data_IF_255167717146
#
_entry.id   IF_255167717146
#
_cell.length_a   1.000
_cell.length_b   1.000
_cell.length_c   1.000
_cell.angle_alpha   90.00
_cell.angle_beta   90.00
_cell.angle_gamma   90.00
#
_symmetry.space_group_name_H-M   'P 1'
#
loop_
_entity.id
_entity.type
_entity.pdbx_description
1 polymer ?
#
# COMPACT_ATOMS: atom_id res chain seq x y z
N UNK A 1 1.89 4.78 4.37
CA UNK A 1 0.46 4.81 3.48
C UNK A 1 -0.26 4.18 4.81
N UNK A 2 -0.13 2.86 5.22
CA UNK A 2 -1.03 2.45 6.02
C UNK A 2 -1.00 2.98 7.03
N UNK A 3 0.23 3.44 8.09
CA UNK A 3 -0.18 4.19 9.26
C UNK A 3 -0.44 5.44 9.23
N UNK A 4 -0.62 6.09 8.29
CA UNK A 4 -1.23 7.47 7.69
C UNK A 4 -3.21 7.10 7.75
N UNK A 5 -3.65 5.49 8.24
CA UNK A 5 -4.96 5.55 7.83
C UNK A 5 -5.60 5.14 9.20
N UNK A 6 -4.60 5.15 10.42
CA UNK A 6 -4.79 5.03 12.14
C UNK A 6 -5.37 5.63 12.08
N UNK A 7 -5.34 7.42 11.99
CA UNK A 7 -6.34 7.99 12.62
C UNK A 7 -7.41 8.47 12.33
N UNK A 8 -8.13 7.79 11.30
CA UNK A 8 -9.60 7.49 10.77
C UNK A 8 -9.45 5.70 11.44
N UNK A 9 -8.83 4.80 11.17
CA UNK A 9 -9.20 3.56 11.83
C UNK A 9 -9.17 3.21 13.49
N UNK A 10 -8.88 3.90 14.24
CA UNK A 10 -8.82 4.08 15.35
C UNK A 10 -10.07 4.23 16.09
N UNK A 11 -10.68 5.86 15.91
CA UNK A 11 -11.66 6.12 16.16
C UNK A 11 -13.16 5.11 15.95
N UNK A 12 -13.01 4.53 14.30
CA UNK A 12 -13.75 3.55 13.74
C UNK A 12 -13.89 2.51 14.33
N UNK A 13 -12.48 1.62 15.05
CA UNK A 13 -12.72 0.71 15.38
C UNK A 13 -13.33 0.45 16.90
N UNK A 14 -13.24 1.86 17.85
CA UNK A 14 -13.54 2.24 19.23
C UNK A 14 -14.69 2.37 18.80
N UNK A 15 -15.65 2.94 18.02
CA UNK A 15 -17.21 3.26 17.88
C UNK A 15 -17.58 2.11 17.41
N UNK A 16 -17.27 1.12 16.60
CA UNK A 16 -17.66 -0.47 15.99
C UNK A 16 -17.49 -1.44 17.66
N UNK A 17 -16.08 -1.52 18.25
CA UNK A 17 -16.72 -2.00 19.52
C UNK A 17 -17.72 -1.78 20.87
N UNK A 18 -18.10 -0.48 20.74
CA UNK A 18 -19.42 -0.02 21.62
C UNK A 18 -20.35 -0.06 20.93
N UNK A 19 -20.68 -0.35 19.97
CA UNK A 19 -21.64 -1.04 19.27
C UNK A 19 -21.79 -2.63 19.53
N UNK A 20 -20.99 -3.20 20.26
CA UNK A 20 -21.06 -4.48 20.31
C UNK A 20 -20.22 -5.71 19.69
N UNK A 21 -20.09 -4.89 18.39
CA UNK A 21 -19.33 -5.15 17.10
C UNK A 21 -18.14 -5.67 17.54
N UNK A 22 -17.52 -6.80 17.15
CA UNK A 22 -15.94 -7.38 16.82
C UNK A 22 -15.51 -6.94 15.34
N UNK A 23 -14.04 -6.92 15.37
CA UNK A 23 -12.96 -6.44 14.42
C UNK A 23 -12.26 -6.61 13.88
N UNK A 24 -12.35 -7.39 12.97
CA UNK A 24 -10.91 -7.92 12.09
C UNK A 24 -10.59 -7.01 11.26
N UNK A 25 -8.85 -7.10 11.74
CA UNK A 25 -8.13 -6.34 10.36
C UNK A 25 -7.31 -6.91 9.96
N UNK A 26 -7.50 -6.70 8.40
CA UNK A 26 -6.45 -7.60 7.44
C UNK A 26 -5.46 -6.43 6.82
N UNK A 27 -3.91 -7.50 6.87
CA UNK A 27 -2.69 -6.44 6.45
C UNK A 27 -1.62 -7.16 5.63
N UNK A 28 -1.08 -6.75 4.96
CA UNK A 28 0.29 -7.34 4.73
C UNK A 28 1.65 -7.66 5.71
N UNK A 29 1.74 -6.38 5.78
CA UNK A 29 3.18 -6.01 6.62
C UNK A 29 3.22 -5.69 8.16
N UNK A 30 4.21 -6.90 8.32
CA UNK A 30 4.16 -6.60 9.89
C UNK A 30 5.01 -6.77 10.29
N UNK A 31 6.06 -5.37 9.51
CA UNK A 31 7.53 -5.00 9.91
C UNK A 31 8.38 -6.38 10.42
N UNK A 32 8.33 -7.61 10.60
CA UNK A 32 9.32 -8.41 10.83
C UNK A 32 10.64 -8.28 10.32
N UNK A 33 10.58 -7.93 9.20
CA UNK A 33 11.95 -7.80 8.40
C UNK A 33 12.77 -6.90 8.55
N UNK A 34 12.17 -5.96 9.13
CA UNK A 34 12.50 -4.68 9.92
C UNK A 34 13.32 -4.83 10.86
N UNK A 35 12.54 -5.25 11.55
CA UNK A 35 12.62 -5.95 13.35
C UNK A 35 14.03 -6.80 13.34
N UNK A 36 14.11 -7.71 12.02
CA UNK A 36 15.09 -9.03 12.14
C UNK A 36 16.47 -8.01 11.81
N UNK A 37 16.54 -7.31 10.87
CA UNK A 37 17.63 -6.05 10.45
C UNK A 37 18.24 -5.59 11.39
N UNK A 38 17.30 -4.46 12.32
CA UNK A 38 17.72 -3.67 13.65
C UNK A 38 18.48 -4.67 14.30
N UNK A 39 17.98 -5.54 14.75
CA UNK A 39 17.91 -6.32 15.62
C UNK A 39 20.03 -6.92 15.59
N UNK A 40 20.06 -7.24 14.43
CA UNK A 40 21.17 -7.82 13.84
C UNK A 40 22.15 -6.78 13.42
N UNK A 41 21.71 -5.82 13.63
CA UNK A 41 22.98 -4.11 14.19
C UNK A 41 23.16 -4.03 14.98
N UNK A 42 22.64 -4.33 16.12
CA UNK A 42 22.82 -4.20 17.64
C UNK A 42 23.40 -5.21 18.24
N UNK A 43 24.63 -4.49 19.04
CA UNK A 43 25.07 -5.23 20.20
C UNK A 43 24.48 -5.67 21.93
N UNK A 44 25.02 -6.35 22.13
CA UNK A 44 24.79 -7.41 23.50
C UNK A 44 24.30 -6.05 24.69
N UNK A 45 24.78 -4.69 24.56
CA UNK A 45 24.23 -3.72 25.64
C UNK A 45 22.63 -3.00 25.03
N UNK A 46 23.04 -2.62 24.01
CA UNK A 46 21.93 -2.30 22.95
C UNK A 46 20.84 -3.08 23.01
N UNK A 47 21.07 -4.82 22.98
CA UNK A 47 19.71 -5.55 22.84
C UNK A 47 19.16 -5.44 24.80
N UNK A 48 20.09 -5.48 25.39
CA UNK A 48 19.59 -4.93 27.03
C UNK A 48 18.92 -3.99 27.13
N UNK A 49 19.28 -2.89 26.66
CA UNK A 49 18.31 -1.53 26.82
C UNK A 49 17.76 -1.03 25.04
N UNK A 50 16.42 -1.98 24.84
CA UNK A 50 16.19 -1.67 23.83
C UNK A 50 15.06 -0.20 23.99
N UNK A 51 16.01 0.16 22.45
CA UNK A 51 14.72 1.67 21.94
C UNK A 51 14.75 1.45 20.48
N UNK A 52 13.54 0.32 20.50
CA UNK A 52 14.22 0.08 18.95
C UNK A 52 12.56 1.06 18.60
N UNK A 53 13.14 1.82 17.89
CA UNK A 53 11.88 2.58 16.62
C UNK A 53 12.19 1.94 15.64
N UNK A 54 11.18 0.97 14.91
CA UNK A 54 11.18 0.32 13.46
C UNK A 54 9.98 1.34 12.82
N UNK A 55 10.74 2.67 11.95
CA UNK A 55 9.87 3.08 11.26
C UNK A 55 10.48 2.95 9.57
N UNK A 56 9.37 2.85 8.59
CA UNK A 56 9.57 2.81 7.28
C UNK A 56 10.60 3.76 6.76
N UNK A 57 10.48 5.00 7.28
CA UNK A 57 11.93 6.02 7.19
C UNK A 57 13.00 5.28 6.92
N UNK A 58 13.80 5.01 8.28
CA UNK A 58 14.75 3.68 8.23
C UNK A 58 15.32 3.00 6.52
N UNK A 59 14.27 2.15 6.09
CA UNK A 59 14.33 1.51 4.78
C UNK A 59 14.50 2.55 4.26
N UNK A 60 13.71 3.46 3.34
CA UNK A 60 13.80 4.23 2.42
C UNK A 60 15.31 5.14 2.84
N UNK A 61 16.28 5.33 3.62
CA UNK A 61 17.03 5.79 4.13
C UNK A 61 18.40 5.01 3.36
N UNK A 62 18.09 3.68 3.86
CA UNK A 62 19.44 2.75 3.60
C UNK A 62 18.73 2.15 2.26
N UNK A 63 17.57 2.32 1.82
CA UNK A 63 17.59 2.05 -0.02
C UNK A 63 18.38 3.33 -0.29
N UNK A 64 17.68 4.71 -0.53
CA UNK A 64 18.52 5.72 -0.81
C UNK A 64 20.16 5.93 -0.85
N UNK A 65 20.62 5.12 0.17
CA UNK A 65 22.26 5.38 0.32
C UNK A 65 22.45 4.22 -0.95
N UNK A 66 21.86 2.45 -0.34
CA UNK A 66 22.25 2.17 -1.74
C UNK A 66 22.04 1.95 -2.82
N UNK A 67 21.30 2.95 -3.52
CA UNK A 67 20.59 2.54 -4.84
C UNK A 67 20.24 3.67 -5.62
N UNK A 68 20.70 4.62 -4.44
CA UNK A 68 21.09 6.00 -5.48
C UNK A 68 22.04 6.05 -6.45
N UNK A 69 22.06 6.56 -7.88
CA UNK A 69 22.95 6.33 -8.96
C UNK A 69 23.89 7.38 -8.97
N UNK A 70 24.89 7.54 -8.08
CA UNK A 70 26.28 8.29 -7.32
C UNK A 70 27.42 7.83 -8.63
N UNK A 71 27.47 6.75 -9.38
CA UNK A 71 28.54 6.76 -10.09
C UNK A 71 28.19 7.56 -11.45
N UNK A 72 29.63 8.21 -11.73
CA UNK A 72 29.03 8.31 -13.41
C UNK A 72 29.44 7.41 -14.31
N UNK A 73 29.20 7.55 -15.44
CA UNK A 73 29.01 6.58 -16.35
C UNK A 73 29.08 7.31 -17.71
N UNK A 74 30.10 6.34 -18.68
CA UNK A 74 30.64 6.86 -19.58
C UNK A 74 29.79 6.00 -20.93
N UNK A 75 29.21 5.96 -22.06
CA UNK A 75 28.06 5.43 -22.76
C UNK A 75 29.36 5.56 -23.79
N UNK A 76 29.23 4.35 -24.55
CA UNK A 76 30.12 3.80 -25.66
C UNK A 76 29.50 2.47 -26.71
N UNK A 77 29.93 2.90 -27.98
CA UNK A 77 29.42 2.02 -29.20
C UNK A 77 30.24 0.77 -29.03
N UNK A 78 29.26 -0.40 -28.96
CA UNK A 78 30.01 -1.65 -29.09
C UNK A 78 30.10 -1.77 -30.58
N UNK A 79 31.02 -3.06 -31.24
CA UNK A 79 31.52 -3.35 -32.35
C UNK A 79 29.79 -3.93 -32.92
N UNK A 80 28.71 -4.10 -32.48
CA UNK A 80 27.30 -4.33 -32.85
C UNK A 80 26.95 -3.19 -33.28
N UNK A 81 26.97 -2.00 -33.01
CA UNK A 81 26.58 -0.94 -32.92
C UNK A 81 25.60 -0.11 -31.86
N UNK A 82 25.39 -1.09 -30.78
CA UNK A 82 24.53 -0.98 -29.44
C UNK A 82 25.53 -0.16 -29.19
N UNK A 83 24.75 0.86 -28.41
CA UNK A 83 25.34 1.75 -27.09
C UNK A 83 24.90 0.98 -26.11
N UNK A 84 25.70 1.15 -24.89
CA UNK A 84 26.56 0.42 -23.74
C UNK A 84 26.70 1.60 -22.94
N UNK A 85 26.46 1.53 -21.41
CA UNK A 85 27.01 2.24 -20.75
C UNK A 85 27.77 1.69 -19.76
N UNK A 86 29.35 1.54 -18.91
CA UNK A 86 29.91 0.88 -18.30
C UNK A 86 29.92 2.46 -17.47
N UNK A 87 30.56 2.04 -15.98
CA UNK A 87 31.32 3.24 -14.59
C UNK A 87 32.45 4.10 -15.12
N UNK A 88 32.65 5.00 -15.08
CA UNK A 88 33.52 5.40 -15.09
C UNK A 88 34.61 5.03 -14.01
N UNK A 89 35.86 4.71 -14.27
CA UNK A 89 36.94 4.71 -13.20
C UNK A 89 37.98 5.61 -13.05
N UNK A 90 38.47 6.05 -11.82
CA UNK A 90 39.98 6.99 -12.13
C UNK A 90 41.21 6.18 -12.41
N UNK A 91 42.24 6.46 -11.80
CA UNK A 91 44.08 6.06 -12.32
C UNK A 91 43.79 4.84 -11.26
N UNK A 92 43.14 4.93 -10.09
CA UNK A 92 43.64 3.77 -8.57
C UNK A 92 42.39 2.62 -9.18
N UNK A 93 41.52 2.70 -10.49
CA UNK A 93 40.78 1.76 -10.78
C UNK A 93 39.42 1.58 -9.51
N UNK A 94 39.06 3.13 -8.74
CA UNK A 94 37.87 3.18 -8.02
C UNK A 94 36.56 3.71 -9.10
N UNK A 95 35.40 3.56 -8.78
CA UNK A 95 34.42 4.08 -9.56
C UNK A 95 34.57 5.80 -9.12
N UNK A 96 34.49 6.78 -10.40
CA UNK A 96 34.57 7.65 -10.23
C UNK A 96 32.87 8.23 -10.15
N UNK A 97 32.26 8.83 -8.88
CA UNK A 97 31.09 9.61 -8.40
C UNK A 97 30.99 10.81 -9.23
N UNK A 98 29.81 11.47 -9.33
CA UNK A 98 28.81 12.60 -9.43
C UNK A 98 28.53 13.00 -8.14
N UNK A 99 29.41 14.47 -8.17
CA UNK A 99 29.10 15.36 -6.88
C UNK A 99 27.92 16.31 -6.69
N UNK A 100 27.30 16.14 -7.64
CA UNK A 100 25.65 16.43 -7.94
C UNK A 100 24.97 15.23 -7.55
N UNK A 101 25.03 14.31 -8.26
CA UNK A 101 24.10 13.39 -7.67
C UNK A 101 24.75 12.76 -6.10
N UNK A 102 25.74 13.02 -5.77
CA UNK A 102 25.88 12.75 -4.20
C UNK A 102 25.18 13.72 -3.21
N UNK A 103 25.14 15.17 -3.46
CA UNK A 103 24.83 16.12 -2.95
C UNK A 103 23.13 16.10 -3.03
N UNK A 104 22.28 15.61 -4.40
CA UNK A 104 21.13 15.29 -4.36
C UNK A 104 20.58 14.26 -3.34
N UNK A 105 21.35 13.16 -3.28
CA UNK A 105 20.94 11.78 -2.63
C UNK A 105 21.16 12.42 -0.64
N UNK A 106 22.00 13.08 -0.67
CA UNK A 106 22.21 13.64 1.05
C UNK A 106 21.50 14.91 1.54
N UNK A 107 20.72 15.38 0.38
CA UNK A 107 19.97 16.34 0.63
C UNK A 107 18.55 15.65 0.97
N UNK A 108 18.21 14.94 -0.04
CA UNK A 108 17.14 13.64 0.52
C UNK A 108 17.21 12.76 1.52
N UNK A 109 18.50 12.51 2.03
CA UNK A 109 18.13 11.65 3.29
C UNK A 109 18.13 12.82 4.38
N UNK A 110 18.89 14.28 3.95
CA UNK A 110 18.59 14.95 5.79
C UNK A 110 17.10 14.95 5.59
N UNK A 111 16.15 15.77 4.51
CA UNK A 111 14.66 16.00 4.41
C UNK A 111 13.73 14.25 4.73
N UNK A 112 14.58 13.33 4.66
CA UNK A 112 13.93 11.67 5.11
C UNK A 112 14.10 12.16 6.79
N UNK A 113 15.24 12.53 6.94
CA UNK A 113 15.49 12.26 8.14
C UNK A 113 15.00 13.60 9.44
N UNK A 114 14.41 14.67 8.73
CA UNK A 114 14.05 15.68 9.52
C UNK A 114 12.48 14.86 9.39
N UNK A 115 11.93 14.18 9.17
CA UNK A 115 10.42 13.72 8.62
C UNK A 115 10.62 13.06 10.41
N UNK A 116 8.85 13.06 10.76
CA UNK A 116 8.37 12.82 11.92
C UNK A 116 8.36 10.81 11.84
N UNK A 117 8.89 10.58 13.23
CA UNK A 117 9.11 9.09 13.01
C UNK A 117 7.17 8.28 12.67
N UNK A 118 7.41 7.48 11.94
CA UNK A 118 5.93 6.67 11.17
C UNK A 118 6.33 5.13 11.64
N UNK A 119 5.85 4.68 12.84
CA UNK A 119 5.78 3.44 13.55
C UNK A 119 5.01 2.35 12.56
N UNK A 120 5.50 0.97 12.65
CA UNK A 120 4.43 0.15 12.26
C UNK A 120 2.99 0.30 12.52
N UNK A 121 1.86 0.01 11.37
CA UNK A 121 0.53 -0.04 11.68
C UNK A 121 0.22 -1.03 12.58
N UNK A 122 1.18 -2.20 12.53
CA UNK A 122 0.32 -3.30 13.67
C UNK A 122 1.11 -3.03 14.81
N UNK A 123 1.69 -2.53 15.21
CA UNK A 123 2.78 -2.68 16.35
C UNK A 123 1.91 -1.36 17.49
N UNK A 124 1.30 -0.30 16.44
CA UNK A 124 0.54 0.91 16.98
C UNK A 124 -0.80 0.56 17.24
N UNK A 125 -1.52 -0.48 16.52
CA UNK A 125 -3.06 -0.86 16.75
C UNK A 125 -2.44 -1.69 18.38
N UNK A 126 -2.01 -2.70 18.32
CA UNK A 126 -1.56 -3.26 19.61
C UNK A 126 -1.07 -2.65 20.92
N UNK A 127 -0.18 -1.65 20.92
CA UNK A 127 0.03 -0.98 21.84
C UNK A 127 -1.15 0.23 21.82
N UNK A 128 -1.87 0.52 20.90
CA UNK A 128 -3.03 1.08 21.36
C UNK A 128 -4.25 0.67 22.18
N UNK A 129 -4.73 -0.71 21.80
CA UNK A 129 -5.91 -1.14 22.56
C UNK A 129 -5.60 -2.41 22.91
N UNK A 130 -4.32 -2.20 23.05
CA UNK A 130 -3.49 -3.81 24.50
C UNK A 130 -3.72 -5.16 23.64
N UNK A 131 -2.26 -5.26 24.60
CA UNK A 131 -2.57 -7.06 24.11
C UNK A 131 -3.58 -7.67 24.61
N UNK A 132 -4.59 -7.36 25.74
CA UNK A 132 -5.41 -8.50 26.11
C UNK A 132 -6.63 -8.16 25.33
N UNK A 133 -6.66 -7.26 24.55
CA UNK A 133 -7.85 -6.57 23.59
C UNK A 133 -7.69 -7.22 22.70
N UNK A 134 -6.39 -7.41 21.67
CA UNK A 134 -6.01 -7.71 20.44
C UNK A 134 -5.08 -8.52 20.21
N UNK A 135 -6.12 -10.06 19.31
CA UNK A 135 -5.71 -10.91 18.75
C UNK A 135 -4.42 -11.21 17.63
N UNK A 136 -3.58 -11.19 17.36
CA UNK A 136 -2.65 -11.22 16.53
C UNK A 136 -2.59 -12.26 16.12
N UNK A 137 -3.15 -12.54 14.58
CA UNK A 137 -2.88 -13.81 13.94
C UNK A 137 -1.95 -13.54 12.70
N UNK A 138 -0.41 -13.56 13.01
CA UNK A 138 0.35 -13.25 11.86
C UNK A 138 1.54 -14.23 11.81
N UNK A 139 2.19 -14.34 10.33
CA UNK A 139 3.67 -15.04 10.24
C UNK A 139 4.77 -14.86 11.23
N UNK A 140 4.80 -13.64 11.87
CA UNK A 140 5.90 -12.77 12.63
C UNK A 140 5.93 -13.50 13.77
N UNK A 141 7.01 -13.83 14.20
CA UNK A 141 8.14 -14.82 14.94
C UNK A 141 8.42 -13.84 16.41
N UNK A 142 8.42 -13.08 16.27
CA UNK A 142 8.43 -11.66 17.60
C UNK A 142 8.33 -10.38 17.28
N UNK A 143 8.09 -9.63 18.09
CA UNK A 143 7.44 -8.34 18.41
C UNK A 143 8.28 -7.39 19.30
N UNK A 144 8.18 -6.50 19.29
CA UNK A 144 8.55 -5.39 20.28
C UNK A 144 7.42 -4.77 21.34
N UNK A 145 7.51 -5.13 22.37
CA UNK A 145 6.07 -4.74 23.08
C UNK A 145 6.93 -3.74 24.73
N UNK A 146 5.47 -2.75 24.88
CA UNK A 146 6.01 -2.34 26.42
C UNK A 146 6.28 -3.06 27.29
N UNK A 147 7.27 -3.00 28.43
CA UNK A 147 7.60 -3.91 29.70
C UNK A 147 6.80 -3.50 31.02
N UNK A 148 6.09 -2.24 30.82
CA UNK A 148 5.22 -1.76 31.42
C UNK A 148 6.05 -1.01 32.81
N UNK A 149 7.28 -0.63 32.08
CA UNK A 149 8.17 0.04 33.11
C UNK A 149 8.63 1.29 32.16
N UNK A 150 8.21 1.51 31.15
CA UNK A 150 8.55 2.75 30.19
C UNK A 150 9.71 2.22 29.34
N UNK A 151 10.15 0.68 29.53
CA UNK A 151 11.01 0.23 28.33
C UNK A 151 10.38 -0.34 27.68
N UNK A 152 11.18 -1.13 26.51
CA UNK A 152 10.66 -2.38 25.56
C UNK A 152 11.20 -3.69 25.87
N UNK A 153 10.66 -4.65 25.46
CA UNK A 153 11.04 -6.53 25.05
C UNK A 153 10.34 -6.73 23.91
N UNK A 154 11.55 -8.13 23.62
CA UNK A 154 11.30 -8.77 22.65
C UNK A 154 10.44 -9.96 23.28
N UNK A 155 9.26 -10.22 22.60
CA UNK A 155 8.59 -11.23 22.63
C UNK A 155 8.38 -12.15 21.66
N UNK A 156 8.89 -13.17 22.12
CA UNK A 156 8.53 -14.44 21.22
C UNK A 156 7.42 -15.01 21.11
N UNK A 157 7.09 -15.35 19.34
CA UNK A 157 6.01 -15.75 19.23
C UNK A 157 6.05 -16.94 18.39
N UNK A 158 4.76 -18.14 18.99
CA UNK A 158 5.35 -19.19 18.45
C UNK A 158 3.84 -19.66 17.12
N UNK A 159 3.95 -20.13 16.76
CA UNK A 159 2.61 -21.03 15.52
C UNK A 159 1.60 -21.17 16.00
N UNK A 160 1.78 -21.98 17.55
CA UNK A 160 0.71 -21.81 18.53
C UNK A 160 -0.27 -20.63 19.02
N UNK A 161 0.63 -20.24 19.13
CA UNK A 161 -0.08 -18.38 19.85
C UNK A 161 -1.01 -18.03 18.91
N UNK A 162 -0.43 -18.31 17.81
CA UNK A 162 -1.60 -17.70 16.63
C UNK A 162 -2.98 -18.91 17.03
N UNK A 163 -2.70 -19.64 17.55
CA UNK A 163 -4.25 -21.16 17.82
C UNK A 163 -5.09 -20.37 18.83
N UNK A 164 -3.78 -19.70 20.03
CA UNK A 164 -4.57 -19.42 21.37
C UNK A 164 -5.51 -18.12 20.77
N UNK A 165 -4.42 -17.55 20.11
CA UNK A 165 -5.41 -15.97 19.65
C UNK A 165 -6.48 -16.20 18.89
N UNK A 166 -6.51 -17.13 18.13
CA UNK A 166 -7.83 -17.23 16.89
C UNK A 166 -8.95 -17.63 18.00
N UNK A 167 -8.64 -18.37 19.62
CA UNK A 167 -9.76 -19.50 20.34
C UNK A 167 -10.20 -18.15 21.49
N UNK A 168 -9.25 -17.12 21.64
CA UNK A 168 -10.17 -16.26 22.53
C UNK A 168 -10.70 -15.29 21.48
N UNK A 169 -10.49 -14.29 20.58
CA UNK A 169 -11.34 -14.25 19.58
C UNK A 169 -12.63 -14.91 19.53
N UNK A 170 -12.70 -16.34 19.13
CA UNK A 170 -13.77 -16.62 18.88
C UNK A 170 -15.33 -16.83 19.88
N UNK A 171 -14.04 -17.16 21.34
CA UNK A 171 -14.38 -16.84 22.18
C UNK A 171 -15.45 -15.28 22.95
N UNK A 172 -14.83 -14.71 21.79
CA UNK A 172 -15.68 -12.98 22.10
C UNK A 172 -14.38 -12.67 23.56
N UNK A 173 -13.76 -13.16 24.18
CA UNK A 173 -12.45 -12.69 25.20
C UNK A 173 -11.69 -11.45 24.64
N UNK A 174 -11.74 -11.48 23.60
CA UNK A 174 -10.30 -10.49 22.64
C UNK A 174 -11.69 -10.30 21.63
N UNK A 175 -12.26 -8.97 21.39
CA UNK A 175 -12.86 -8.40 20.50
C UNK A 175 -12.27 -7.56 19.02
N UNK A 176 -10.73 -7.69 18.97
CA UNK A 176 -10.24 -7.58 17.45
C UNK A 176 -9.47 -8.14 17.29
N UNK A 177 -9.61 -8.54 16.54
CA UNK A 177 -8.44 -9.54 15.70
C UNK A 177 -7.64 -8.84 14.28
N UNK A 178 -6.72 -8.96 14.35
CA UNK A 178 -5.85 -8.83 13.51
C UNK A 178 -5.00 -9.71 12.95
N UNK A 179 -4.94 -9.95 11.67
CA UNK A 179 -4.40 -11.27 10.56
C UNK A 179 -3.51 -10.70 9.52
N UNK A 180 -2.24 -11.69 9.06
CA UNK A 180 -1.79 -11.40 7.94
C UNK A 180 -2.25 -12.82 7.22
N UNK A 181 -1.48 -12.86 5.17
CA UNK A 181 -1.86 -13.86 5.25
C UNK A 181 -1.04 -15.21 5.28
N UNK A 182 -0.03 -15.11 5.86
CA UNK A 182 0.92 -15.93 6.72
C UNK A 182 0.45 -16.66 7.62
N UNK A 183 0.12 -15.96 8.68
CA UNK A 183 -0.80 -16.34 9.90
C UNK A 183 -2.22 -16.74 10.14
N UNK A 184 -2.68 -16.21 9.23
CA UNK A 184 -3.68 -16.76 9.12
C UNK A 184 -4.71 -17.89 7.67
N UNK A 185 -3.40 -18.54 7.37
CA UNK A 185 -3.94 -19.61 6.39
C UNK A 185 -4.79 -20.70 6.78
N UNK A 186 -6.16 -21.13 6.29
CA UNK A 186 -6.67 -22.32 6.87
C UNK A 186 -7.41 -22.05 8.15
N UNK A 187 -7.64 -20.42 8.25
CA UNK A 187 -8.42 -20.27 9.57
C UNK A 187 -9.55 -19.36 9.02
N UNK A 188 -10.77 -19.37 9.95
CA UNK A 188 -11.65 -18.55 9.44
C UNK A 188 -12.18 -17.86 11.09
N UNK A 189 -12.89 -16.48 10.92
CA UNK A 189 -13.08 -15.65 11.52
C UNK A 189 -14.84 -15.31 11.61
N UNK A 190 -15.22 -15.61 11.07
CA UNK A 190 -16.51 -15.23 10.76
C UNK A 190 -17.81 -15.67 12.00
N UNK A 191 -19.13 -15.11 12.05
CA UNK A 191 -19.30 -15.46 13.05
C UNK A 191 -20.25 -16.56 13.34
N UNK A 192 -19.74 -17.48 13.40
CA UNK A 192 -20.49 -18.73 12.90
C UNK A 192 -21.51 -19.02 14.10
N UNK A 193 -22.69 -19.85 13.75
CA UNK A 193 -23.45 -20.29 14.72
C UNK A 193 -23.00 -21.69 15.94
N UNK A 194 -21.99 -22.25 15.64
CA UNK A 194 -21.12 -22.86 15.86
C UNK A 194 -20.32 -22.40 17.75
N UNK A 195 -19.94 -20.74 17.48
CA UNK A 195 -18.88 -19.82 18.18
C UNK A 195 -19.25 -19.70 19.08
N UNK A 196 -19.39 -19.23 20.43
CA UNK A 196 -19.72 -18.56 21.29
C UNK A 196 -19.78 -16.63 21.55
N UNK A 197 -19.06 -16.51 20.34
CA UNK A 197 -19.21 -15.26 20.21
C UNK A 197 -19.87 -15.04 18.34
N UNK A 198 -20.80 -14.75 18.62
CA UNK A 198 -21.50 -14.60 17.05
C UNK A 198 -21.56 -13.07 16.63
N UNK A 199 -21.15 -12.18 17.56
CA UNK A 199 -21.12 -10.78 17.35
C UNK A 199 -21.05 -10.24 15.42
N UNK A 200 -21.56 -9.61 15.47
CA UNK A 200 -21.05 -9.32 13.83
C UNK A 200 -19.34 -8.93 13.39
N UNK A 201 -18.90 -9.16 12.46
CA UNK A 201 -17.33 -8.98 12.31
C UNK A 201 -17.59 -7.90 11.23
N UNK A 202 -17.08 -6.53 12.04
CA UNK A 202 -16.57 -5.63 11.14
C UNK A 202 -15.51 -5.62 10.55
N UNK A 203 -15.03 -5.69 9.06
CA UNK A 203 -13.30 -6.62 8.86
C UNK A 203 -13.13 -5.28 7.98
N UNK A 204 -12.00 -4.64 8.47
CA UNK A 204 -11.06 -4.02 7.72
C UNK A 204 -10.21 -4.15 6.58
N UNK A 205 -10.17 -3.98 5.37
CA UNK A 205 -9.24 -3.95 4.96
C UNK A 205 -7.84 -2.94 5.05
N UNK A 206 -7.23 -3.21 5.54
CA UNK A 206 -6.18 -1.85 6.18
C UNK A 206 -5.14 -2.08 4.77
N UNK A 207 -4.60 -3.24 4.44
CA UNK A 207 -3.73 -3.15 3.90
C UNK A 207 -3.94 -4.35 2.22
N UNK A 208 -4.64 -3.90 1.12
CA UNK A 208 -4.56 -4.70 0.46
C UNK A 208 -3.83 -5.35 -0.50
N UNK A 209 -2.43 -5.14 -0.28
CA UNK A 209 -1.27 -5.71 -0.82
C UNK A 209 -1.67 -5.93 -2.68
N UNK A 210 -0.88 -6.91 -3.47
CA UNK A 210 -0.41 -6.63 -4.89
C UNK A 210 -0.96 -8.04 -5.21
N UNK A 211 -1.58 -8.70 -4.19
CA UNK A 211 -2.43 -10.00 -4.70
C UNK A 211 -3.75 -10.01 -4.72
N UNK A 212 -4.68 -9.83 -5.60
CA UNK A 212 -6.05 -9.32 -5.24
C UNK A 212 -6.61 -10.74 -5.07
N UNK A 213 -6.28 -12.28 -5.16
CA UNK A 213 -6.58 -13.22 -4.68
C UNK A 213 -6.42 -13.34 -3.68
N UNK A 214 -5.26 -12.89 -2.90
CA UNK A 214 -4.51 -12.95 -1.24
C UNK A 214 -5.90 -11.65 -0.06
N UNK A 215 -6.37 -10.53 -0.93
CA UNK A 215 -6.99 -10.01 -0.54
C UNK A 215 -8.67 -10.59 -0.21
N UNK A 216 -9.10 -11.33 -1.46
CA UNK A 216 -10.31 -12.19 -1.59
C UNK A 216 -10.49 -13.14 -0.26
N UNK A 217 -9.35 -13.93 -0.79
CA UNK A 217 -9.41 -15.00 0.26
C UNK A 217 -9.05 -14.51 1.75
N UNK A 218 -8.55 -12.89 2.43
CA UNK A 218 -8.74 -12.76 3.25
C UNK A 218 -10.23 -12.26 3.93
N UNK A 219 -10.66 -12.03 2.77
CA UNK A 219 -12.26 -11.25 3.44
C UNK A 219 -13.21 -12.57 3.30
N UNK A 220 -12.49 -13.75 2.60
CA UNK A 220 -13.92 -14.89 2.87
C UNK A 220 -13.56 -15.79 4.36
N UNK A 221 -12.27 -15.34 4.90
CA UNK A 221 -12.22 -15.59 6.18
C UNK A 221 -13.75 -14.95 7.43
N UNK A 222 -13.96 -14.38 7.47
CA UNK A 222 -14.91 -13.36 7.79
C UNK A 222 -15.99 -13.55 7.29
N UNK A 223 -16.90 -14.00 6.34
CA UNK A 223 -17.97 -14.17 5.19
C UNK A 223 -17.68 -16.03 4.96
N UNK A 224 -18.63 -16.74 5.55
CA UNK A 224 -18.66 -18.30 5.43
C UNK A 224 -19.94 -18.76 5.45
N UNK A 225 -20.37 -19.60 4.87
CA UNK A 225 -21.75 -20.68 4.99
C UNK A 225 -21.75 -20.80 6.65
N UNK A 226 -23.06 -20.59 7.36
CA UNK A 226 -22.99 -20.85 8.86
C UNK A 226 -22.94 -19.91 9.36
N UNK A 227 -23.42 -18.93 9.49
CA UNK A 227 -22.76 -17.49 9.92
C UNK A 227 -24.57 -16.90 10.65
N UNK A 228 -24.14 -16.71 11.97
CA UNK A 228 -25.34 -15.55 12.91
C UNK A 228 -25.63 -14.70 12.05
N UNK A 229 -24.83 -13.53 11.84
CA UNK A 229 -24.86 -12.56 11.04
C UNK A 229 -23.52 -12.38 10.07
N UNK A 230 -23.76 -11.61 8.57
CA UNK A 230 -23.13 -10.69 7.74
C UNK A 230 -22.23 -10.20 8.51
N UNK A 231 -20.80 -10.45 8.09
CA UNK A 231 -19.87 -9.54 8.44
C UNK A 231 -20.35 -8.25 7.24
N UNK A 232 -19.69 -6.95 7.66
CA UNK A 232 -19.17 -5.55 7.56
C UNK A 232 -18.13 -5.34 6.66
N UNK A 233 -17.79 -5.05 5.57
CA UNK A 233 -16.34 -4.64 5.05
C UNK A 233 -16.38 -3.59 5.10
N UNK A 234 -15.20 -2.69 5.38
CA UNK A 234 -14.58 -1.48 5.53
C UNK A 234 -12.91 -1.53 5.17
N UNK A 235 -12.90 -1.13 3.34
CA UNK A 235 -11.55 -0.64 2.55
C UNK A 235 -11.19 0.38 3.37
N UNK A 236 -10.09 0.58 3.96
CA UNK A 236 -9.47 1.92 4.32
C UNK A 236 -8.34 2.17 3.35
N UNK A 237 -8.93 3.52 3.14
CA UNK A 237 -8.12 4.31 2.28
C UNK A 237 -7.14 5.78 2.46
N UNK A 238 -6.26 5.68 2.02
CA UNK A 238 -5.68 7.16 2.14
C UNK A 238 -6.63 8.25 1.37
N UNK A 239 -6.18 10.01 1.70
CA UNK A 239 -6.55 10.47 0.75
C UNK A 239 -5.04 10.70 -0.78
N UNK A 240 -4.38 9.45 -0.51
CA UNK A 240 -3.25 9.58 -2.12
C UNK A 240 -4.14 8.53 -2.98
N UNK A 241 -4.47 9.32 -4.31
CA UNK A 241 -5.40 8.50 -5.12
C UNK A 241 -4.56 7.51 -5.80
N UNK A 242 -3.45 7.54 -6.03
CA UNK A 242 -2.55 6.24 -6.26
C UNK A 242 -2.97 5.16 -5.56
N UNK A 243 -3.06 5.33 -4.33
CA UNK A 243 -3.66 4.17 -4.04
C UNK A 243 -4.80 3.15 -4.13
N UNK A 244 -5.52 4.24 -5.20
CA UNK A 244 -6.67 3.34 -5.95
C UNK A 244 -6.16 1.74 -6.69
N UNK A 245 -4.86 2.61 -7.30
CA UNK A 245 -4.44 0.73 -8.14
C UNK A 245 -4.52 -0.49 -7.23
N UNK A 246 -4.24 -0.15 -5.93
CA UNK A 246 -4.41 -1.78 -5.32
C UNK A 246 -6.17 -1.97 -5.15
N UNK A 247 -6.97 -1.22 -4.90
CA UNK A 247 -8.53 -1.33 -4.98
C UNK A 247 -8.89 -1.69 -6.48
N UNK A 248 -8.29 -1.26 -7.46
CA UNK A 248 -8.54 -1.52 -8.51
C UNK A 248 -8.07 -2.84 -9.25
N UNK A 249 -7.12 -3.76 -8.33
CA UNK A 249 -6.62 -4.49 -9.13
C UNK A 249 -8.27 -5.63 -8.40
N UNK A 250 -8.30 -5.58 -6.89
CA UNK A 250 -9.06 -5.88 -6.51
C UNK A 250 -10.22 -6.28 -6.92
N UNK A 251 -10.85 -4.99 -7.38
CA UNK A 251 -12.40 -4.88 -8.29
C UNK A 251 -12.10 -5.55 -9.29
N UNK A 252 -10.83 -5.70 -10.33
CA UNK A 252 -11.33 -6.30 -10.85
C UNK A 252 -11.15 -8.09 -11.58
N UNK A 253 -10.32 -8.04 -10.07
CA UNK A 253 -10.50 -9.40 -9.78
C UNK A 253 -12.20 -10.16 -9.59
N UNK A 254 -13.02 -9.49 -8.21
CA UNK A 254 -14.43 -9.86 -8.52
C UNK A 254 -15.05 -9.41 -9.89
N UNK A 255 -14.50 -8.31 -10.43
CA UNK A 255 -15.53 -8.61 -11.50
C UNK A 255 -15.37 -9.44 -12.82
N UNK A 256 -13.99 -10.17 -13.41
CA UNK A 256 -13.67 -11.24 -13.43
C UNK A 256 -14.47 -11.99 -13.25
N UNK A 257 -15.02 -12.88 -12.09
CA UNK A 257 -15.51 -13.31 -10.91
C UNK A 257 -16.92 -13.54 -11.40
N UNK A 258 -17.53 -12.29 -11.72
CA UNK A 258 -19.23 -11.69 -12.03
C UNK A 258 -19.48 -11.36 -10.94
N UNK A 259 -18.91 -11.04 -9.76
CA UNK A 259 -19.19 -10.77 -8.79
C UNK A 259 -19.68 -9.55 -8.56
N UNK A 260 -19.07 -8.47 -9.07
CA UNK A 260 -19.57 -7.25 -9.55
C UNK A 260 -20.84 -7.04 -10.75
N UNK A 261 -21.30 -8.19 -11.41
CA UNK A 261 -21.78 -7.54 -12.95
C UNK A 261 -23.41 -8.38 -12.38
N UNK A 262 -23.09 -9.65 -11.83
CA UNK A 262 -24.40 -10.95 -12.20
C UNK A 262 -25.49 -10.80 -10.70
N UNK A 263 -25.32 -9.52 -9.93
CA UNK A 263 -26.23 -9.14 -8.74
C UNK A 263 -26.41 -10.25 -8.04
N UNK A 264 -25.63 -11.23 -7.76
CA UNK A 264 -25.82 -12.61 -7.28
C UNK A 264 -26.00 -11.76 -5.41
N UNK A 265 -26.91 -11.82 -4.87
CA UNK A 265 -27.28 -11.67 -3.83
C UNK A 265 -26.62 -12.21 -2.46
N UNK A 266 -25.52 -12.88 -2.76
CA UNK A 266 -24.86 -13.70 -1.78
C UNK A 266 -23.66 -13.61 -1.79
N UNK A 267 -22.29 -12.75 -2.03
CA UNK A 267 -21.08 -13.17 -2.14
C UNK A 267 -20.84 -12.02 -1.88
N UNK A 268 -19.62 -11.89 -0.54
CA UNK A 268 -19.29 -10.76 0.34
C UNK A 268 -18.91 -9.45 0.11
N UNK A 269 -18.92 -9.27 -1.23
CA UNK A 269 -18.05 -8.59 -1.90
C UNK A 269 -19.32 -7.31 -2.47
N UNK A 270 -20.33 -7.53 -2.43
CA UNK A 270 -21.44 -6.48 -3.40
C UNK A 270 -21.37 -5.53 -2.33
N UNK A 271 -21.65 -4.33 -3.31
CA UNK A 271 -21.58 -2.98 -2.85
C UNK A 271 -19.74 -2.37 -2.18
N UNK A 272 -19.20 -3.48 -2.01
CA UNK A 272 -17.66 -2.71 -1.56
C UNK A 272 -16.89 -2.30 -2.39
N UNK A 273 -17.41 -2.76 -3.71
CA UNK A 273 -16.46 -1.82 -5.36
C UNK A 273 -17.36 -1.76 -6.14
N UNK A 274 -17.42 -0.67 -6.97
CA UNK A 274 -17.73 -0.39 -7.90
C UNK A 274 -17.37 -1.18 -9.07
N UNK A 275 -17.79 -1.38 -10.19
CA UNK A 275 -17.38 -1.27 -11.64
C UNK A 275 -16.20 -0.59 -11.63
N UNK A 276 -16.58 0.99 -12.27
CA UNK A 276 -16.03 2.21 -11.93
C UNK A 276 -14.68 1.45 -10.98
N UNK A 277 -14.63 1.14 -10.23
CA UNK A 277 -12.70 0.81 -9.20
C UNK A 277 -11.85 0.06 -10.77
N UNK A 278 -12.41 -0.38 -11.83
CA UNK A 278 -11.91 -1.46 -11.94
C UNK A 278 -11.19 -0.61 -13.37
N UNK A 279 -9.73 0.02 -13.11
CA UNK A 279 -9.07 1.08 -14.23
C UNK A 279 -8.95 0.14 -15.18
N UNK A 280 -8.58 -0.71 -15.36
CA UNK A 280 -8.73 -1.92 -16.66
C UNK A 280 -9.81 -2.20 -17.44
N UNK A 281 -11.07 -1.91 -16.80
CA UNK A 281 -12.18 -1.97 -18.10
C UNK A 281 -12.02 -0.79 -19.07
N UNK A 282 -13.01 -1.49 -19.88
CA UNK A 282 -12.48 -0.65 -21.77
C UNK A 282 -13.05 0.84 -21.24
N UNK A 283 -14.05 1.22 -20.04
CA UNK A 283 -14.46 2.56 -19.87
C UNK A 283 -13.33 3.43 -19.61
N UNK A 284 -12.66 2.57 -18.34
CA UNK A 284 -11.30 3.31 -17.87
C UNK A 284 -10.30 3.39 -19.12
N UNK A 285 -10.15 2.56 -19.94
CA UNK A 285 -9.35 2.65 -20.57
C UNK A 285 -9.75 3.78 -21.87
N UNK A 286 -10.97 3.76 -22.45
CA UNK A 286 -11.34 4.70 -22.77
C UNK A 286 -10.92 6.50 -22.56
N UNK A 287 -10.84 6.47 -21.31
CA UNK A 287 -11.53 7.10 -20.67
C UNK A 287 -9.84 8.23 -20.47
N UNK A 288 -8.86 7.13 -20.29
CA UNK A 288 -6.95 7.34 -20.40
C UNK A 288 -6.99 7.96 -21.62
N UNK A 289 -7.37 7.62 -23.03
CA UNK A 289 -7.56 7.80 -24.07
C UNK A 289 -7.74 9.22 -24.34
N UNK A 290 -9.07 9.36 -23.94
CA UNK A 290 -9.60 10.59 -23.66
C UNK A 290 -8.58 11.91 -22.97
N UNK A 291 -8.01 11.02 -22.03
CA UNK A 291 -7.24 12.10 -20.67
C UNK A 291 -6.04 12.83 -21.67
N UNK A 292 -5.31 11.59 -21.81
CA UNK A 292 -4.15 11.63 -23.10
C UNK A 292 -4.25 13.00 -24.62
N UNK A 293 -5.35 12.98 -24.94
CA UNK A 293 -6.04 13.88 -25.71
C UNK A 293 -6.18 15.00 -25.25
N UNK A 294 -6.92 15.02 -24.31
CA UNK A 294 -7.18 16.49 -23.72
C UNK A 294 -5.86 17.07 -23.44
N UNK A 295 -4.58 16.05 -22.50
CA UNK A 295 -3.22 16.64 -22.33
C UNK A 295 -2.89 17.24 -23.62
N UNK A 296 -2.75 16.62 -24.55
CA UNK A 296 -1.80 17.26 -25.68
C UNK A 296 -2.69 18.18 -26.51
N UNK A 297 -3.82 18.29 -26.04
CA UNK A 297 -4.70 19.85 -26.41
C UNK A 297 -4.68 20.92 -25.28
N UNK A 298 -3.78 20.69 -24.44
CA UNK A 298 -3.63 21.63 -23.41
C UNK A 298 -5.12 22.12 -22.73
N UNK A 299 -5.78 21.32 -22.54
CA UNK A 299 -7.02 21.37 -21.70
C UNK A 299 -7.17 20.59 -20.37
N UNK A 300 -6.09 20.39 -20.00
CA UNK A 300 -6.20 19.85 -18.49
C UNK A 300 -5.21 21.00 -17.72
N UNK A 301 -6.19 21.04 -16.28
CA UNK A 301 -5.33 22.61 -15.21
C UNK A 301 -4.77 21.77 -14.55
N UNK A 302 -4.29 20.32 -14.70
CA UNK A 302 -3.33 19.48 -13.70
C UNK A 302 -1.69 19.81 -14.28
N UNK A 303 -1.71 19.54 -15.68
CA UNK A 303 -0.35 19.41 -15.84
C UNK A 303 0.00 20.22 -17.43
N UNK A 304 0.41 20.85 -17.69
CA UNK A 304 1.04 20.51 -19.50
C UNK A 304 1.81 19.41 -19.75
N UNK A 305 1.39 19.36 -21.55
CA UNK A 305 1.76 18.40 -22.13
C UNK A 305 3.69 18.07 -21.88
N UNK A 306 4.23 19.25 -21.93
CA UNK A 306 5.68 19.09 -22.07
C UNK A 306 6.19 18.88 -20.77
N UNK A 307 5.92 19.14 -19.80
CA UNK A 307 5.68 18.78 -18.15
C UNK A 307 5.23 17.46 -17.72
N UNK A 308 4.66 16.86 -18.40
CA UNK A 308 4.38 15.68 -18.13
C UNK A 308 5.47 14.46 -18.28
N UNK A 309 5.58 15.22 -19.73
CA UNK A 309 6.70 13.98 -20.54
C UNK A 309 7.64 13.95 -19.52
N UNK A 310 8.22 15.06 -19.41
CA UNK A 310 9.61 15.49 -18.59
C UNK A 310 9.77 14.94 -17.04
N UNK A 311 8.54 14.80 -16.97
CA UNK A 311 8.13 14.22 -15.05
C UNK A 311 8.24 13.04 -15.17
N UNK A 312 7.28 12.57 -16.01
CA UNK A 312 7.24 10.99 -16.15
C UNK A 312 8.22 10.31 -16.89
N UNK A 313 9.12 10.68 -17.74
CA UNK A 313 9.38 10.03 -18.94
C UNK A 313 9.15 9.21 -19.88
N UNK A 314 7.62 9.23 -19.82
CA UNK A 314 6.66 8.98 -21.02
C UNK A 314 6.73 10.00 -22.34
N UNK A 315 7.31 8.99 -23.27
CA UNK A 315 7.27 9.87 -25.16
C UNK A 315 5.82 9.50 -25.83
N UNK A 316 5.63 11.38 -25.72
CA UNK A 316 4.03 11.16 -26.15
C UNK A 316 3.97 11.95 -27.34
N UNK A 317 4.51 12.79 -27.88
CA UNK A 317 4.92 13.12 -29.00
C UNK A 317 5.55 11.66 -30.62
N UNK A 318 4.69 12.31 -31.35
CA UNK A 318 4.87 11.17 -32.02
C UNK A 318 6.04 12.12 -33.47
N UNK A 319 6.54 11.40 -34.61
CA UNK A 319 7.01 12.18 -35.69
C UNK A 319 6.29 12.89 -36.33
N UNK A 320 6.29 14.38 -36.11
CA UNK A 320 5.36 15.02 -37.41
C UNK A 320 4.54 16.42 -36.03
N UNK A 321 5.02 16.05 -34.60
CA UNK A 321 4.74 16.54 -33.82
C UNK A 321 2.93 16.71 -33.43
N UNK A 322 2.57 15.31 -33.53
CA UNK A 322 1.66 14.71 -33.24
C UNK A 322 1.51 13.93 -31.54
N UNK A 323 0.43 13.76 -31.03
CA UNK A 323 0.17 12.76 -30.47
C UNK A 323 0.60 10.85 -30.93
N UNK A 324 1.66 10.04 -29.73
CA UNK A 324 1.96 8.80 -30.62
C UNK A 324 0.29 7.94 -30.79
N UNK A 325 0.88 7.28 -32.07
CA UNK A 325 -0.39 6.12 -32.72
C UNK A 325 -1.09 5.14 -31.28
N UNK A 326 0.38 4.83 -30.84
CA UNK A 326 0.05 3.85 -29.46
C UNK A 326 0.26 4.12 -28.29
N UNK A 327 -0.34 4.92 -27.93
CA UNK A 327 -0.89 5.54 -26.01
C UNK A 327 -0.35 4.12 -25.33
N UNK A 328 0.71 5.01 -24.25
CA UNK A 328 1.06 3.92 -22.50
C UNK A 328 -0.14 3.36 -22.68
N UNK A 329 -0.40 1.83 -21.94
CA UNK A 329 -1.52 1.49 -21.54
C UNK A 329 -1.61 1.42 -20.10
N UNK A 330 -2.63 1.85 -19.53
CA UNK A 330 -2.91 1.82 -18.15
C UNK A 330 -2.01 1.65 -16.80
N UNK A 331 -1.77 0.64 -16.86
CA UNK A 331 -0.81 0.22 -16.25
C UNK A 331 1.05 0.95 -16.24
N UNK A 332 1.33 1.16 -17.36
CA UNK A 332 2.46 2.18 -17.25
C UNK A 332 2.37 3.29 -16.76
N UNK A 333 1.04 4.14 -17.27
CA UNK A 333 0.44 5.36 -16.85
C UNK A 333 1.23 5.75 -15.69
N UNK A 334 -0.06 4.46 -14.86
CA UNK A 334 -0.51 4.18 -13.34
C UNK A 334 1.21 4.41 -12.70
N UNK A 335 2.38 3.35 -13.45
CA UNK A 335 3.31 3.41 -12.65
C UNK A 335 4.26 4.45 -12.54
N UNK A 336 3.96 5.46 -13.49
CA UNK A 336 4.68 6.77 -14.34
C UNK A 336 4.52 8.06 -12.83
N UNK A 337 3.10 7.93 -13.51
CA UNK A 337 2.73 9.05 -12.47
C UNK A 337 2.43 8.51 -10.85
N UNK A 338 2.61 7.40 -10.35
CA UNK A 338 3.61 7.53 -8.82
C UNK A 338 4.62 8.26 -8.34
N UNK A 339 5.77 8.53 -9.51
CA UNK A 339 6.96 9.42 -9.59
C UNK A 339 6.55 10.69 -9.50
N UNK A 340 5.27 11.27 -9.40
CA UNK A 340 4.80 12.71 -9.16
C UNK A 340 4.79 12.91 -7.62
N UNK A 341 4.97 14.66 -7.37
CA UNK A 341 3.88 14.49 -5.85
C UNK A 341 2.81 14.58 -5.72
N UNK A 342 2.23 14.45 -4.38
CA UNK A 342 1.00 13.55 -3.80
C UNK A 342 -0.16 14.36 -4.82
N UNK A 343 0.09 15.94 -4.63
CA UNK A 343 -1.09 16.89 -4.73
C UNK A 343 -1.08 16.77 -6.51
N UNK A 344 0.00 16.42 -7.05
CA UNK A 344 0.04 16.25 -8.34
C UNK A 344 -0.62 15.22 -9.41
N UNK A 345 -0.60 14.06 -8.28
CA UNK A 345 -0.98 12.91 -8.48
C UNK A 345 -2.08 13.24 -8.41
N UNK A 346 -2.85 13.26 -7.42
CA UNK A 346 -4.15 13.52 -6.54
C UNK A 346 -5.18 14.70 -7.72
N UNK A 347 -4.38 15.45 -8.66
CA UNK A 347 -5.19 16.32 -9.30
C UNK A 347 -5.52 15.41 -10.82
N UNK A 348 -4.08 15.06 -11.31
CA UNK A 348 -4.45 14.22 -12.55
C UNK A 348 -5.34 13.19 -11.91
N UNK A 349 -5.72 12.18 -11.10
CA UNK A 349 -6.40 11.27 -11.06
C UNK A 349 -8.00 11.72 -10.99
N UNK A 350 -8.13 12.83 -10.31
CA UNK A 350 -9.17 13.47 -10.26
C UNK A 350 -9.60 13.60 -11.63
N UNK A 351 -8.72 14.31 -12.29
CA UNK A 351 -9.32 14.71 -14.07
C UNK A 351 -10.02 13.53 -14.64
N UNK A 352 -8.62 12.14 -14.34
CA UNK A 352 -9.24 10.73 -15.00
C UNK A 352 -10.03 10.41 -14.77
N UNK A 353 -10.48 10.45 -13.02
CA UNK A 353 -11.13 9.45 -13.17
C UNK A 353 -12.99 10.54 -12.97
N UNK A 354 -12.95 11.83 -13.66
CA UNK A 354 -14.42 12.85 -13.64
C UNK A 354 -14.43 12.13 -15.36
N UNK A 355 -13.78 11.59 -15.86
CA UNK A 355 -14.03 11.01 -17.22
C UNK A 355 -14.49 9.59 -17.03
N UNK A 356 -14.07 9.07 -16.05
CA UNK A 356 -14.48 8.07 -15.59
C UNK A 356 -16.32 8.08 -15.83
N UNK A 357 -16.77 8.72 -14.72
CA UNK A 357 -17.84 9.55 -14.33
C UNK A 357 -18.70 10.39 -15.22
N UNK A 358 -18.35 10.26 -15.95
CA UNK A 358 -18.89 10.97 -16.96
C UNK A 358 -19.17 12.68 -16.81
N UNK A 359 -18.15 13.28 -16.19
CA UNK A 359 -17.74 14.56 -16.05
C UNK A 359 -16.84 15.03 -16.84
N UNK A 360 -17.26 16.43 -17.47
CA UNK A 360 -16.08 16.69 -18.39
C UNK A 360 -15.15 17.48 -17.03
N UNK A 361 -13.65 17.61 -17.46
CA UNK A 361 -12.40 17.83 -16.77
C UNK A 361 -12.85 19.72 -17.14
N UNK A 362 -12.54 20.27 -15.73
CA UNK A 362 -12.19 21.65 -15.94
C UNK A 362 -11.59 22.12 -16.67
N UNK A 363 -12.11 23.03 -17.45
CA UNK A 363 -11.12 23.79 -18.48
C UNK A 363 -11.17 25.03 -18.41
N UNK A 364 -9.75 25.09 -18.61
CA UNK A 364 -8.87 26.18 -18.39
C UNK A 364 -9.34 27.13 -19.79
N UNK A 365 -9.97 28.56 -19.20
CA UNK A 365 -10.41 29.60 -19.68
C UNK A 365 -9.02 30.08 -19.69
N UNK A 366 -8.34 30.02 -21.12
CA UNK A 366 -7.18 31.20 -21.28
C UNK A 366 -8.06 32.31 -21.75
N UNK A 367 -7.82 33.30 -20.76
CA UNK A 367 -8.19 34.81 -21.24
C UNK A 367 -7.03 34.93 -22.03
#
# INVERSE_FOLDING_TARGET
LISMKLPSLIPAVRADLERGDCVVIQLVSTSEAMLDRTLAGLDAEARANLDIELSPREFVMDYLNAAFPTRQMRTFTDDGGNIRSEPMIDEDGRPVHCLEAIKMRDAMLEELGALPVVGSALDHIIGHFGTDSVAEVTGRSRRVVDDGRGGQRIESRSPRTNLAETATFMRGAKRILIFSDAGGTGRSYHASLDAENQSRRIHYLLEPGWRADAAIQGLGRTHRTHQAVAPLFRPVSTDCRGERRFISTIARRLDSLGALTRGQRQTGGQGLFDPRDNLEADVAKESLVTWFRLLFAGKLASIGFADFQALTGLNLEGEGGGLVEELPPIQRWLNRILALRIALQNSIFDEYLGLIDGREPPTIQVS
#
